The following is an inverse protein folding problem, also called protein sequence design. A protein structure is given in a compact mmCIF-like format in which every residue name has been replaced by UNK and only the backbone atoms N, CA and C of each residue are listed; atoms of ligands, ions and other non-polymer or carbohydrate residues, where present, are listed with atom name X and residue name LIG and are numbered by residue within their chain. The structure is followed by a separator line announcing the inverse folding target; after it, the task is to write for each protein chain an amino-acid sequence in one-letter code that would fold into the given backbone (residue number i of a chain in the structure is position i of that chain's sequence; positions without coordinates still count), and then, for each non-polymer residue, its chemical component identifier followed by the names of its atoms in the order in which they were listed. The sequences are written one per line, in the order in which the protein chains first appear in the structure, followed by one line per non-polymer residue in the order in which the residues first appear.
data_IF_676310594742
#
_entry.id   IF_676310594742
#
_cell.length_a   1.000
_cell.length_b   1.000
_cell.length_c   1.000
_cell.angle_alpha   90.00
_cell.angle_beta   90.00
_cell.angle_gamma   90.00
#
_symmetry.space_group_name_H-M   'P 1'
#
loop_
_entity.id
_entity.type
_entity.pdbx_description
1 polymer ?
#
# COMPACT_ATOMS: atom_id res chain seq x y z
N UNK A 1 -26.84 -12.59 22.75
CA UNK A 1 -27.22 -11.29 22.94
C UNK A 1 -27.31 -11.05 21.41
N UNK A 2 -29.08 -10.45 20.93
CA UNK A 2 -28.88 -10.47 19.61
C UNK A 2 -28.59 -8.62 19.86
N UNK A 3 -28.37 -8.47 19.29
CA UNK A 3 -27.79 -6.77 18.42
C UNK A 3 -28.61 -6.14 17.76
N UNK A 4 -29.36 -5.48 18.50
CA UNK A 4 -30.08 -4.51 17.93
C UNK A 4 -29.45 -4.21 16.76
N UNK A 5 -30.36 -4.34 15.71
CA UNK A 5 -30.22 -3.61 14.04
C UNK A 5 -30.31 -2.23 14.78
N UNK A 6 -29.60 -1.17 14.97
CA UNK A 6 -29.83 0.21 14.84
C UNK A 6 -30.42 0.64 13.66
N UNK A 7 -32.10 0.67 13.42
CA UNK A 7 -32.79 0.89 12.56
C UNK A 7 -32.49 2.88 12.19
N UNK A 8 -31.37 3.26 11.94
CA UNK A 8 -30.86 4.32 11.36
C UNK A 8 -31.84 4.82 10.26
N UNK A 9 -32.71 5.48 10.19
CA UNK A 9 -33.89 5.83 9.19
C UNK A 9 -32.76 6.71 8.56
N UNK A 10 -32.06 7.19 7.74
CA UNK A 10 -31.25 8.46 7.13
C UNK A 10 -32.61 9.44 6.72
N UNK A 11 -33.22 9.06 5.51
CA UNK A 11 -34.27 9.76 5.17
C UNK A 11 -35.01 10.63 6.44
N UNK A 12 -35.64 10.30 7.43
CA UNK A 12 -35.93 11.08 8.74
C UNK A 12 -35.26 11.95 9.43
N UNK A 13 -33.86 11.10 9.34
CA UNK A 13 -32.79 12.37 9.84
C UNK A 13 -33.12 14.16 9.10
N UNK A 14 -32.40 13.55 7.31
CA UNK A 14 -32.46 14.46 6.62
C UNK A 14 -33.69 14.93 6.23
N UNK A 15 -35.11 14.28 6.43
CA UNK A 15 -36.07 15.29 5.92
C UNK A 15 -35.99 16.57 7.82
N UNK A 16 -36.09 16.15 9.15
CA UNK A 16 -35.94 16.73 10.14
C UNK A 16 -35.05 17.91 9.92
N UNK A 17 -33.87 17.75 9.12
CA UNK A 17 -32.54 18.69 9.00
C UNK A 17 -33.08 19.62 7.89
N UNK A 18 -33.64 19.15 6.59
CA UNK A 18 -34.16 20.27 5.47
C UNK A 18 -35.62 20.54 6.07
N UNK A 19 -36.13 20.54 6.72
CA UNK A 19 -37.34 21.12 7.55
C UNK A 19 -37.07 22.40 8.41
N UNK A 20 -36.27 22.15 9.24
CA UNK A 20 -35.58 22.81 10.05
C UNK A 20 -34.73 24.08 9.14
N UNK A 21 -33.88 23.75 7.76
CA UNK A 21 -33.41 24.86 7.37
C UNK A 21 -34.68 25.59 6.46
N UNK A 22 -35.66 24.49 5.65
CA UNK A 22 -36.27 25.48 4.84
C UNK A 22 -37.13 26.50 6.25
N UNK A 23 -37.64 26.16 7.38
CA UNK A 23 -37.96 26.93 8.60
C UNK A 23 -37.28 28.51 8.81
N UNK A 24 -35.91 28.19 8.18
CA UNK A 24 -34.88 29.64 8.58
C UNK A 24 -35.06 30.30 7.01
N UNK A 25 -35.37 29.78 6.00
CA UNK A 25 -35.06 30.58 4.87
C UNK A 25 -35.19 31.98 4.70
N UNK A 26 -36.23 32.09 5.26
CA UNK A 26 -36.71 33.35 5.42
C UNK A 26 -35.96 34.57 5.86
N UNK A 27 -34.85 34.00 6.41
CA UNK A 27 -33.78 34.89 7.25
C UNK A 27 -32.57 35.47 6.31
N UNK A 28 -32.65 34.87 4.47
CA UNK A 28 -32.00 35.42 3.67
C UNK A 28 -32.27 36.27 2.82
N UNK A 29 -33.66 37.21 3.21
CA UNK A 29 -34.73 37.89 2.72
C UNK A 29 -34.21 39.10 3.33
N UNK A 30 -33.79 39.09 5.05
CA UNK A 30 -33.44 40.16 5.91
C UNK A 30 -32.51 40.86 5.21
N UNK A 31 -32.57 41.86 5.57
CA UNK A 31 -31.96 43.26 5.07
C UNK A 31 -31.43 44.50 6.30
N UNK A 32 -30.34 44.16 7.03
CA UNK A 32 -29.97 44.67 7.91
C UNK A 32 -29.53 45.94 8.02
N UNK A 33 -30.26 47.19 8.01
CA UNK A 33 -29.99 48.79 8.00
C UNK A 33 -30.67 49.39 9.21
N UNK A 34 -31.02 48.66 10.70
CA UNK A 34 -31.69 49.48 11.43
C UNK A 34 -31.25 48.64 13.05
N UNK A 35 -31.27 48.66 14.11
CA UNK A 35 -31.03 48.04 15.05
C UNK A 35 -31.86 47.36 15.45
N UNK A 36 -33.28 47.25 15.03
CA UNK A 36 -34.20 46.12 15.08
C UNK A 36 -34.15 45.05 13.81
N UNK A 37 -33.57 45.61 13.08
CA UNK A 37 -33.19 44.37 11.91
C UNK A 37 -31.77 43.19 12.11
N UNK A 38 -31.14 44.30 12.92
CA UNK A 38 -29.82 43.66 13.68
C UNK A 38 -30.15 42.95 14.95
N UNK A 39 -30.87 42.60 15.34
CA UNK A 39 -32.02 42.00 16.98
C UNK A 39 -32.07 40.87 15.94
N UNK A 40 -33.08 41.13 14.78
CA UNK A 40 -33.96 40.01 14.43
C UNK A 40 -32.75 39.03 13.65
N UNK A 41 -31.55 39.56 12.78
CA UNK A 41 -30.39 38.53 12.36
C UNK A 41 -29.93 37.98 13.46
N UNK A 42 -29.42 38.35 14.84
CA UNK A 42 -29.24 38.04 15.94
C UNK A 42 -30.14 36.34 16.50
N UNK A 43 -31.11 36.49 16.18
CA UNK A 43 -32.24 35.59 16.34
C UNK A 43 -32.17 34.39 15.43
N UNK A 44 -32.22 34.93 13.97
CA UNK A 44 -31.75 33.94 12.79
C UNK A 44 -30.48 33.27 13.21
N UNK A 45 -29.34 34.17 13.49
CA UNK A 45 -28.18 33.41 13.52
C UNK A 45 -28.01 32.89 14.44
N UNK A 46 -28.82 32.44 15.47
CA UNK A 46 -29.50 31.39 16.91
C UNK A 46 -29.86 30.12 15.99
N UNK A 47 -30.90 30.38 15.51
CA UNK A 47 -31.13 29.32 14.60
C UNK A 47 -30.65 28.54 13.50
N UNK A 48 -29.69 29.00 13.64
CA UNK A 48 -28.69 28.92 12.00
C UNK A 48 -27.63 27.65 13.13
N UNK A 49 -27.24 28.34 14.32
CA UNK A 49 -26.37 27.33 14.62
C UNK A 49 -26.83 26.02 15.51
N UNK A 50 -28.07 26.37 15.67
CA UNK A 50 -28.65 25.37 16.39
C UNK A 50 -29.12 24.38 15.07
N UNK A 51 -29.46 24.64 14.36
CA UNK A 51 -29.77 23.64 12.80
C UNK A 51 -28.32 23.28 12.60
N UNK A 52 -27.10 23.98 12.21
CA UNK A 52 -26.02 22.84 12.21
C UNK A 52 -25.38 22.05 13.45
N UNK A 53 -25.53 22.64 14.73
CA UNK A 53 -25.53 21.12 15.44
C UNK A 53 -26.20 20.15 15.63
N UNK A 54 -27.38 20.19 15.41
CA UNK A 54 -28.51 19.05 15.04
C UNK A 54 -28.32 18.33 13.87
N UNK A 55 -27.67 18.98 12.39
CA UNK A 55 -27.32 18.48 11.49
C UNK A 55 -26.09 16.87 11.73
N UNK A 56 -24.92 18.08 12.88
CA UNK A 56 -23.81 17.54 12.81
C UNK A 56 -23.78 16.20 13.69
N UNK A 57 -24.88 16.07 14.71
CA UNK A 57 -24.88 14.98 16.00
C UNK A 57 -25.72 14.12 14.78
N UNK A 58 -26.86 13.87 14.15
CA UNK A 58 -27.82 13.45 13.09
C UNK A 58 -26.68 12.54 12.25
N UNK A 59 -25.59 13.47 11.83
CA UNK A 59 -24.42 12.86 11.17
C UNK A 59 -23.66 12.12 11.58
N UNK A 60 -23.07 12.38 12.37
CA UNK A 60 -22.23 11.48 14.05
C UNK A 60 -23.29 9.90 14.64
N UNK A 61 -24.50 10.39 14.31
CA UNK A 61 -25.29 8.98 14.90
C UNK A 61 -25.62 8.08 14.02
N UNK A 62 -24.92 8.60 12.50
CA UNK A 62 -25.17 7.33 11.44
C UNK A 62 -23.74 6.66 11.12
N UNK A 63 -22.60 8.02 11.47
CA UNK A 63 -20.99 7.08 11.20
C UNK A 63 -20.45 6.62 11.97
N UNK A 64 -20.76 6.94 13.22
CA UNK A 64 -19.84 6.51 14.63
C UNK A 64 -20.34 5.10 14.89
N UNK A 65 -21.55 4.49 14.39
CA UNK A 65 -21.78 2.91 14.00
C UNK A 65 -20.90 2.63 12.93
N UNK A 66 -21.30 3.13 11.67
CA UNK A 66 -20.29 2.44 10.82
C UNK A 66 -18.40 2.26 10.82
N UNK A 67 -18.55 3.45 11.80
CA UNK A 67 -16.80 3.08 12.22
C UNK A 67 -16.71 1.76 12.96
N UNK A 68 -17.24 1.95 13.67
CA UNK A 68 -17.32 1.09 14.94
C UNK A 68 -17.25 -0.54 14.51
N UNK A 69 -18.16 -0.83 12.90
CA UNK A 69 -18.17 -1.91 12.12
C UNK A 69 -16.90 -2.04 11.43
N UNK A 70 -16.52 -1.09 10.86
CA UNK A 70 -15.39 -1.10 10.10
C UNK A 70 -14.29 -1.79 11.23
N UNK A 71 -13.69 -1.24 12.12
CA UNK A 71 -12.80 -1.54 13.33
C UNK A 71 -12.93 -2.77 13.36
N UNK A 72 -14.11 -3.20 13.79
CA UNK A 72 -14.44 -4.91 14.60
C UNK A 72 -14.53 -5.66 13.33
N UNK A 73 -14.47 -5.28 12.12
CA UNK A 73 -14.06 -6.27 10.99
C UNK A 73 -12.78 -6.31 10.34
N UNK A 74 -11.95 -4.86 10.23
CA UNK A 74 -10.72 -5.33 10.04
C UNK A 74 -9.83 -6.01 10.95
N UNK A 75 -10.60 -6.25 12.90
CA UNK A 75 -9.92 -6.97 13.63
C UNK A 75 -10.29 -7.97 13.88
N UNK A 76 -11.43 -8.59 13.19
CA UNK A 76 -11.83 -9.96 13.03
C UNK A 76 -10.81 -10.65 12.15
N UNK A 77 -10.57 -9.94 10.74
CA UNK A 77 -9.74 -10.31 9.84
C UNK A 77 -8.21 -10.73 9.73
N UNK A 78 -7.37 -9.42 10.63
CA UNK A 78 -6.36 -8.83 11.10
C UNK A 78 -5.56 -10.07 11.72
N UNK A 79 -5.97 -11.37 12.54
CA UNK A 79 -5.57 -12.37 12.77
C UNK A 79 -5.19 -13.71 11.55
N UNK A 80 -5.98 -13.76 11.14
CA UNK A 80 -5.62 -14.28 9.92
C UNK A 80 -5.05 -13.76 8.69
N UNK A 81 -5.13 -12.56 8.40
CA UNK A 81 -4.14 -11.93 7.54
C UNK A 81 -2.66 -12.05 8.11
N UNK A 82 -2.41 -11.69 9.05
CA UNK A 82 -1.08 -12.43 9.94
C UNK A 82 -0.91 -13.41 9.57
N UNK A 83 -1.24 -14.26 10.00
CA UNK A 83 -1.30 -15.54 9.14
C UNK A 83 -0.61 -15.80 7.63
N UNK A 84 -1.37 -15.54 7.23
CA UNK A 84 -1.43 -15.55 5.55
C UNK A 84 -0.18 -14.95 5.46
N UNK A 85 -0.09 -13.74 5.77
CA UNK A 85 1.30 -13.17 6.02
C UNK A 85 3.03 -13.94 5.97
N UNK A 86 2.78 -14.67 7.54
CA UNK A 86 3.39 -15.38 7.66
C UNK A 86 3.86 -16.14 7.25
N UNK A 87 2.67 -16.90 6.17
CA UNK A 87 3.00 -18.34 5.75
C UNK A 87 3.65 -17.97 3.98
N UNK A 88 3.14 -16.75 3.50
CA UNK A 88 3.55 -16.32 2.09
C UNK A 88 5.27 -16.17 2.13
N UNK A 89 5.51 -14.95 3.41
CA UNK A 89 6.73 -14.95 3.32
C UNK A 89 7.85 -16.04 3.26
N UNK A 90 7.27 -17.10 4.45
CA UNK A 90 7.95 -18.61 4.54
C UNK A 90 8.17 -18.69 3.43
N UNK A 91 7.13 -19.42 2.73
CA UNK A 91 7.00 -19.79 1.50
C UNK A 91 8.02 -19.09 -0.05
N UNK A 92 7.24 -17.73 -0.10
CA UNK A 92 8.81 -16.96 -1.02
C UNK A 92 10.19 -17.13 -0.31
N UNK A 93 10.57 -17.27 1.23
CA UNK A 93 11.92 -17.54 1.66
C UNK A 93 11.99 -19.10 0.85
N UNK A 94 11.73 -19.93 1.14
CA UNK A 94 11.69 -21.74 0.47
C UNK A 94 12.21 -21.52 -0.68
N UNK A 95 11.29 -21.13 -1.65
CA UNK A 95 11.41 -20.68 -2.72
C UNK A 95 12.53 -20.22 -3.44
N UNK A 96 12.88 -18.98 -3.17
CA UNK A 96 14.06 -18.40 -3.46
C UNK A 96 15.69 -18.92 -3.10
N UNK A 97 15.45 -19.71 -1.93
CA UNK A 97 16.71 -20.34 -0.82
C UNK A 97 16.72 -21.67 -2.13
N UNK A 98 15.81 -22.53 -2.68
CA UNK A 98 15.62 -23.31 -3.17
C UNK A 98 16.14 -22.64 -5.07
N UNK A 99 15.82 -21.76 -5.40
CA UNK A 99 15.97 -21.07 -6.65
C UNK A 99 17.74 -20.83 -6.50
N UNK A 100 18.75 -20.47 -5.30
CA UNK A 100 20.06 -19.91 -5.60
C UNK A 100 20.63 -21.14 -5.22
N UNK A 101 19.89 -22.48 -5.02
CA UNK A 101 20.60 -23.84 -5.02
C UNK A 101 20.89 -24.38 -6.51
N UNK A 102 19.45 -24.06 -7.28
CA UNK A 102 18.97 -24.80 -8.68
C UNK A 102 20.82 -23.80 -9.47
N UNK A 103 20.62 -22.62 -8.98
CA UNK A 103 21.50 -21.34 -9.34
C UNK A 103 23.29 -21.93 -9.40
N UNK A 104 23.35 -21.96 -8.03
CA UNK A 104 24.70 -22.67 -7.63
C UNK A 104 25.13 -24.04 -8.62
N UNK A 105 24.00 -24.92 -8.35
CA UNK A 105 24.47 -26.36 -9.29
C UNK A 105 24.18 -26.16 -10.70
N UNK A 106 23.56 -24.94 -11.69
CA UNK A 106 23.97 -24.52 -12.97
C UNK A 106 25.47 -24.46 -12.72
N UNK A 107 25.71 -23.12 -12.00
CA UNK A 107 26.90 -22.53 -12.08
C UNK A 107 28.13 -23.55 -11.97
N UNK A 108 27.98 -24.60 -10.78
CA UNK A 108 29.42 -25.18 -10.78
C UNK A 108 29.42 -26.21 -12.15
N UNK A 109 27.79 -26.76 -12.61
CA UNK A 109 28.26 -27.73 -14.10
C UNK A 109 28.29 -26.76 -14.93
N UNK A 110 28.34 -25.46 -15.10
CA UNK A 110 28.98 -24.88 -16.14
C UNK A 110 30.62 -24.88 -15.81
N UNK A 111 30.88 -24.55 -14.67
CA UNK A 111 32.36 -24.79 -14.48
C UNK A 111 33.13 -25.90 -15.38
N UNK A 112 32.01 -27.19 -14.76
CA UNK A 112 32.88 -28.57 -14.95
C UNK A 112 32.61 -28.67 -16.40
N UNK A 113 31.87 -28.02 -17.17
CA UNK A 113 31.27 -28.08 -18.79
C UNK A 113 32.73 -27.76 -19.31
N UNK A 114 32.97 -26.85 -19.30
CA UNK A 114 34.18 -25.84 -19.48
C UNK A 114 35.58 -26.52 -19.30
N UNK A 115 35.71 -27.20 -17.75
CA UNK A 115 36.68 -27.79 -17.64
C UNK A 115 36.80 -28.86 -18.63
N UNK A 116 35.76 -29.78 -19.44
CA UNK A 116 35.75 -30.80 -19.74
C UNK A 116 35.75 -30.72 -21.18
N UNK A 117 35.11 -29.53 -21.47
CA UNK A 117 35.34 -28.79 -22.99
C UNK A 117 36.73 -28.46 -23.49
N UNK A 118 37.17 -27.91 -22.32
CA UNK A 118 38.89 -28.02 -22.51
C UNK A 118 39.47 -28.44 -22.45
N UNK A 119 39.24 -30.07 -21.94
CA UNK A 119 40.25 -31.17 -21.81
C UNK A 119 39.35 -32.31 -23.45
N UNK A 120 38.63 -31.79 -23.95
CA UNK A 120 38.40 -32.71 -25.43
C UNK A 120 37.31 -33.46 -25.65
N UNK A 121 36.59 -33.32 -24.48
CA UNK A 121 35.14 -34.07 -24.72
C UNK A 121 34.18 -33.36 -25.32
N UNK A 122 32.74 -34.50 -25.71
CA UNK A 122 31.93 -34.03 -26.51
C UNK A 122 31.28 -32.98 -26.12
N UNK A 123 30.65 -32.28 -27.07
CA UNK A 123 29.74 -30.74 -26.41
C UNK A 123 28.43 -31.22 -25.96
N UNK A 124 27.41 -32.58 -26.24
CA UNK A 124 26.37 -32.54 -26.74
C UNK A 124 25.87 -33.16 -25.19
N UNK A 125 26.49 -34.02 -24.24
CA UNK A 125 25.77 -34.42 -23.39
C UNK A 125 26.19 -33.31 -22.27
N UNK A 126 26.91 -32.74 -22.42
CA UNK A 126 27.06 -31.47 -21.36
C UNK A 126 26.04 -30.34 -21.34
N UNK A 127 25.84 -30.29 -22.31
CA UNK A 127 23.92 -29.48 -22.39
C UNK A 127 22.78 -29.57 -22.62
N UNK A 128 23.04 -31.35 -22.70
CA UNK A 128 21.10 -31.12 -22.09
C UNK A 128 21.03 -31.78 -20.41
N UNK A 129 22.06 -31.59 -19.85
CA UNK A 129 21.80 -31.18 -18.29
C UNK A 129 21.87 -30.22 -17.99
N UNK A 130 22.32 -29.01 -18.50
CA UNK A 130 22.55 -27.41 -18.34
C UNK A 130 20.87 -27.12 -18.84
N UNK A 131 20.37 -27.57 -19.79
CA UNK A 131 19.01 -27.14 -20.23
C UNK A 131 17.95 -27.64 -19.18
N UNK A 132 18.00 -28.59 -18.57
CA UNK A 132 17.15 -28.97 -17.68
C UNK A 132 17.16 -28.64 -16.75
N UNK A 133 18.63 -28.00 -15.97
CA UNK A 133 18.70 -26.99 -14.92
C UNK A 133 17.98 -25.56 -14.89
N UNK A 134 18.10 -25.46 -16.08
CA UNK A 134 17.75 -23.97 -16.53
C UNK A 134 16.42 -23.80 -16.76
N UNK A 135 15.33 -24.85 -17.40
CA UNK A 135 13.84 -25.31 -17.48
C UNK A 135 13.08 -24.69 -16.07
N UNK A 136 13.82 -25.56 -14.96
CA UNK A 136 13.34 -25.46 -13.49
C UNK A 136 13.53 -24.10 -12.64
N UNK A 137 14.41 -23.38 -13.17
CA UNK A 137 14.88 -21.99 -12.64
C UNK A 137 13.47 -20.97 -13.66
N UNK A 138 13.28 -21.24 -14.51
CA UNK A 138 12.20 -21.00 -15.47
C UNK A 138 10.79 -21.01 -15.46
N UNK A 139 10.49 -21.31 -14.38
CA UNK A 139 9.37 -22.18 -14.23
C UNK A 139 8.60 -21.16 -12.82
N UNK A 140 9.59 -20.65 -12.26
CA UNK A 140 8.96 -19.91 -10.82
C UNK A 140 9.64 -18.50 -11.85
N UNK A 141 8.12 -17.27 -11.57
CA UNK A 141 7.85 -16.15 -12.24
C UNK A 141 8.96 -14.93 -10.97
N UNK A 142 9.76 -14.23 -11.71
CA UNK A 142 10.69 -13.19 -10.84
C UNK A 142 10.49 -12.20 -11.59
N UNK A 143 10.52 -11.15 -10.67
CA UNK A 143 10.96 -9.66 -11.39
C UNK A 143 12.52 -9.05 -10.73
N UNK A 144 13.08 -8.46 -11.52
CA UNK A 144 13.80 -8.18 -11.35
C UNK A 144 13.86 -6.70 -10.58
N UNK A 145 13.99 -6.56 -8.90
CA UNK A 145 14.03 -4.99 -8.20
C UNK A 145 15.72 -4.54 -7.88
N UNK A 146 14.95 -3.41 -8.52
CA UNK A 146 16.91 -2.67 -8.05
C UNK A 146 16.84 -2.52 -6.68
N UNK A 147 17.69 -2.64 -5.98
CA UNK A 147 18.25 -2.80 -4.64
C UNK A 147 19.46 -1.80 -4.33
N UNK A 148 19.36 -0.70 -3.29
CA UNK A 148 20.37 0.04 -3.53
C UNK A 148 21.10 0.22 -1.59
N UNK A 149 22.36 -0.86 -1.67
CA UNK A 149 23.34 -0.90 -1.00
C UNK A 149 24.15 0.51 -0.51
N UNK A 150 24.21 0.88 0.51
CA UNK A 150 25.01 2.50 0.82
C UNK A 150 26.56 1.39 1.98
N UNK A 151 27.36 1.88 0.58
CA UNK A 151 28.84 0.92 0.63
C UNK A 151 29.31 1.96 1.72
N UNK A 152 29.78 3.51 1.09
CA UNK A 152 30.65 4.25 2.35
C UNK A 152 29.60 5.94 2.46
N UNK A 153 29.07 5.72 3.88
CA UNK A 153 27.76 7.17 4.79
C UNK A 153 28.60 8.21 4.10
N UNK A 154 29.99 8.03 4.28
CA UNK A 154 30.60 9.76 3.99
C UNK A 154 30.77 10.48 2.75
N UNK A 155 30.18 9.46 1.70
CA UNK A 155 30.70 9.82 -0.03
C UNK A 155 29.52 9.93 -0.71
N UNK A 156 28.57 9.68 0.42
CA UNK A 156 27.18 9.69 -0.33
C UNK A 156 26.47 10.73 -0.39
N UNK A 157 25.88 11.72 -1.43
CA UNK A 157 25.81 13.34 -1.22
C UNK A 157 24.53 13.40 -0.13
N UNK A 158 24.34 14.35 0.50
CA UNK A 158 24.04 14.35 1.39
C UNK A 158 22.13 14.74 1.22
N UNK A 159 21.78 14.38 -0.12
CA UNK A 159 20.29 14.72 -0.84
C UNK A 159 19.95 13.49 -0.81
N UNK A 160 21.03 12.31 -0.50
CA UNK A 160 20.33 11.08 -0.33
C UNK A 160 20.52 10.19 0.91
N UNK A 161 21.27 10.95 1.80
CA UNK A 161 21.08 11.00 3.31
C UNK A 161 20.25 10.56 3.98
N UNK A 162 18.88 10.95 3.81
CA UNK A 162 17.64 11.51 4.18
C UNK A 162 16.69 10.38 2.98
N UNK A 163 16.68 9.19 3.19
CA UNK A 163 15.83 8.15 3.21
C UNK A 163 15.24 8.45 1.89
N UNK A 164 15.27 8.65 0.99
CA UNK A 164 14.52 8.88 0.00
C UNK A 164 15.11 7.79 -1.21
N UNK A 165 14.95 6.41 -0.85
CA UNK A 165 15.50 4.99 -1.65
C UNK A 165 15.14 5.55 -3.43
N UNK A 166 13.53 6.05 -3.33
CA UNK A 166 12.78 6.02 -4.30
C UNK A 166 13.65 7.29 -5.26
N UNK A 167 14.29 8.46 -4.94
CA UNK A 167 15.49 9.18 -5.71
C UNK A 167 16.56 8.25 -5.89
N UNK A 168 17.15 7.83 -5.18
CA UNK A 168 18.55 7.30 -5.16
C UNK A 168 18.12 5.89 -6.58
N UNK A 169 17.23 5.31 -6.52
CA UNK A 169 16.56 4.07 -7.35
C UNK A 169 16.34 4.59 -9.11
N UNK A 170 15.54 6.06 -9.02
CA UNK A 170 15.37 6.61 -10.07
C UNK A 170 16.93 7.30 -10.64
N UNK A 171 17.65 7.41 -10.41
CA UNK A 171 19.11 8.12 -10.71
C UNK A 171 20.09 6.47 -10.88
N UNK A 172 19.95 5.64 -10.21
CA UNK A 172 20.27 4.04 -11.04
C UNK A 172 19.48 3.92 -12.15
N UNK A 173 18.53 4.12 -12.20
CA UNK A 173 17.62 3.93 -13.81
C UNK A 173 18.19 4.95 -14.62
N UNK A 174 18.61 6.04 -14.44
CA UNK A 174 19.04 6.78 -14.86
C UNK A 174 20.64 6.91 -15.97
N UNK A 175 21.52 5.48 -15.03
CA UNK A 175 22.49 5.24 -15.01
C UNK A 175 23.71 6.50 -14.58
N UNK A 176 23.35 6.75 -13.93
CA UNK A 176 24.08 8.27 -12.88
C UNK A 176 24.58 7.13 -11.80
N UNK A 177 25.76 7.55 -11.66
CA UNK A 177 27.44 6.97 -10.79
C UNK A 177 26.98 7.13 -9.63
N UNK A 178 26.19 7.36 -8.66
CA UNK A 178 26.24 8.02 -7.48
C UNK A 178 27.46 7.48 -6.31
N UNK A 179 28.25 8.44 -5.78
CA UNK A 179 29.47 7.86 -5.14
C UNK A 179 28.84 7.51 -3.84
N UNK A 180 29.31 5.91 -2.92
CA UNK A 180 28.83 5.45 -2.10
C UNK A 180 27.67 4.57 -2.15
N UNK A 181 27.07 4.28 -3.08
CA UNK A 181 25.78 3.86 -3.32
C UNK A 181 26.36 2.68 -4.51
N UNK A 182 26.24 1.37 -3.83
CA UNK A 182 26.35 -0.56 -4.90
C UNK A 182 24.86 -0.38 -5.19
N UNK A 183 24.61 -0.37 -6.63
CA UNK A 183 22.93 -1.01 -7.28
C UNK A 183 23.18 -2.36 -7.56
N UNK A 184 22.55 -3.16 -6.83
CA UNK A 184 22.26 -4.65 -7.35
C UNK A 184 20.93 -4.83 -7.64
N UNK A 185 20.33 -5.90 -8.74
CA UNK A 185 19.20 -6.05 -9.09
C UNK A 185 19.29 -7.88 -8.34
N UNK A 186 18.35 -7.33 -7.49
CA UNK A 186 18.01 -8.30 -6.77
C UNK A 186 16.46 -9.52 -7.20
N UNK A 187 16.72 -10.71 -7.82
CA UNK A 187 15.73 -10.88 -8.34
C UNK A 187 14.34 -11.84 -7.38
N UNK A 188 12.99 -11.34 -6.83
CA UNK A 188 12.05 -11.42 -6.06
C UNK A 188 11.36 -12.21 -6.83
N UNK A 189 10.59 -13.49 -6.13
CA UNK A 189 9.66 -14.25 -6.66
C UNK A 189 8.31 -13.74 -6.50
N UNK A 190 7.16 -13.52 -8.03
CA UNK A 190 6.72 -12.46 -7.76
C UNK A 190 5.40 -13.93 -8.10
N UNK A 191 4.20 -13.37 -7.21
CA UNK A 191 2.97 -13.87 -7.30
C UNK A 191 2.13 -13.54 -8.63
N UNK A 192 1.85 -14.97 -9.65
CA UNK A 192 1.14 -14.45 -11.00
C UNK A 192 -0.53 -14.34 -10.47
N UNK A 193 -1.05 -13.08 -10.39
CA UNK A 193 -2.18 -12.87 -9.80
C UNK A 193 -3.10 -12.41 -11.48
#
# INVERSE_FOLDING_TARGET
MSKQIIEVNPDQAVALVSAKADSISEAMELKVVSTPTYEQAGVYMGQVREAKTLLKDKKKTILDPLKAVKEATEKLFEPAEEKIGVIELYLKSQIDGYRLKLQKEADERAKEAEKKIEKGATITEATKKLTNTQEKINVIPTRKVWRVKITDFVKVPNEFKLLNESKALESAKLGVKVEGLEFYQDEITVNRY
#
